data_IF_980771643806
#
_entry.id   IF_980771643806
#
_cell.length_a   1.000
_cell.length_b   1.000
_cell.length_c   1.000
_cell.angle_alpha   90.00
_cell.angle_beta   90.00
_cell.angle_gamma   90.00
#
_symmetry.space_group_name_H-M   'P 1'
#
loop_
_entity.id
_entity.type
_entity.pdbx_description
1 polymer ?
#
# COMPACT_ATOMS: atom_id res chain seq x y z
N UNK A 1 17.68 -54.31 92.97
CA UNK A 1 16.76 -55.31 92.67
C UNK A 1 15.56 -54.99 91.49
N UNK A 2 15.14 -55.16 90.50
CA UNK A 2 13.77 -55.54 89.72
C UNK A 2 13.45 -54.31 89.36
N UNK A 3 13.05 -53.61 87.70
CA UNK A 3 12.44 -54.40 86.82
C UNK A 3 11.06 -53.64 87.02
N UNK A 4 10.75 -53.77 85.67
CA UNK A 4 9.44 -52.79 84.65
C UNK A 4 9.31 -50.96 84.42
N UNK A 5 9.56 -50.22 83.47
CA UNK A 5 8.61 -50.66 82.55
C UNK A 5 7.04 -49.90 82.03
N UNK A 6 7.45 -48.92 81.35
CA UNK A 6 5.55 -48.50 81.02
C UNK A 6 5.91 -47.52 79.63
N UNK A 7 4.63 -47.70 78.53
CA UNK A 7 4.29 -47.28 77.60
C UNK A 7 3.40 -46.34 77.76
N UNK A 8 3.68 -44.89 76.52
CA UNK A 8 2.37 -44.39 76.43
C UNK A 8 3.41 -42.68 76.22
N UNK A 9 2.68 -42.00 75.35
CA UNK A 9 1.78 -41.52 74.02
C UNK A 9 1.97 -40.24 73.89
N UNK A 10 2.11 -40.20 72.49
CA UNK A 10 1.67 -39.23 71.19
C UNK A 10 1.65 -37.85 72.60
N UNK A 11 2.85 -36.88 71.25
CA UNK A 11 2.13 -35.94 70.63
C UNK A 11 2.54 -34.70 69.25
N UNK A 12 1.45 -35.55 68.28
CA UNK A 12 1.73 -34.88 66.88
C UNK A 12 1.64 -33.53 66.88
N UNK A 13 2.30 -32.82 65.84
CA UNK A 13 2.46 -31.23 66.09
C UNK A 13 2.49 -30.89 64.34
N UNK A 14 0.95 -30.37 64.12
CA UNK A 14 0.84 -30.21 62.61
C UNK A 14 0.95 -28.79 62.34
N UNK A 15 1.94 -28.59 61.64
CA UNK A 15 2.59 -27.25 61.46
C UNK A 15 1.56 -26.73 60.06
N UNK A 16 0.65 -26.37 60.04
CA UNK A 16 -0.16 -25.61 58.67
C UNK A 16 0.33 -24.35 58.11
N UNK A 17 1.08 -24.65 57.04
CA UNK A 17 2.09 -23.72 56.07
C UNK A 17 1.50 -23.09 55.36
N UNK A 18 0.27 -21.95 55.34
CA UNK A 18 -0.45 -21.55 54.04
C UNK A 18 0.55 -20.86 52.79
N UNK A 19 0.43 -21.97 51.54
CA UNK A 19 1.09 -22.02 50.14
C UNK A 19 0.32 -21.43 49.45
N UNK A 20 0.96 -20.22 48.91
CA UNK A 20 0.04 -19.26 47.87
C UNK A 20 -0.52 -20.23 46.25
N UNK A 21 -1.73 -19.96 45.75
CA UNK A 21 -2.12 -20.17 44.64
C UNK A 21 -0.91 -20.11 43.74
N UNK A 22 -0.64 -21.27 42.70
CA UNK A 22 -0.54 -21.19 41.41
C UNK A 22 -1.13 -21.76 40.14
N UNK A 23 -2.08 -20.66 39.45
CA UNK A 23 -2.87 -20.89 38.30
C UNK A 23 -1.73 -21.80 37.72
N UNK A 24 -2.01 -23.03 36.93
CA UNK A 24 -1.39 -23.66 35.69
C UNK A 24 -1.11 -22.85 34.41
N UNK A 25 0.41 -22.12 34.74
CA UNK A 25 0.74 -21.51 33.60
C UNK A 25 0.73 -22.53 32.15
N UNK A 26 -0.11 -21.94 31.36
CA UNK A 26 -0.35 -23.03 30.07
C UNK A 26 0.66 -22.28 28.97
N UNK A 27 2.20 -23.11 29.29
CA UNK A 27 3.32 -22.66 28.40
C UNK A 27 2.72 -23.00 26.79
N UNK A 28 2.60 -22.68 25.86
CA UNK A 28 2.23 -22.99 24.43
C UNK A 28 3.45 -21.82 24.02
N UNK A 29 4.43 -23.36 23.55
CA UNK A 29 5.35 -23.52 22.85
C UNK A 29 5.81 -22.31 21.89
N UNK A 30 7.04 -21.29 22.18
CA UNK A 30 7.35 -20.39 21.72
C UNK A 30 8.45 -21.44 20.61
N UNK A 31 8.66 -22.16 21.29
CA UNK A 31 9.81 -23.56 20.19
C UNK A 31 8.77 -23.85 18.88
N UNK A 32 7.48 -24.60 19.10
CA UNK A 32 6.66 -24.75 18.35
C UNK A 32 6.46 -23.70 17.23
N UNK A 33 6.61 -22.30 17.44
CA UNK A 33 6.13 -21.22 16.69
C UNK A 33 7.82 -21.23 15.90
N UNK A 34 8.49 -21.21 16.07
CA UNK A 34 10.34 -21.59 15.51
C UNK A 34 10.45 -22.33 14.39
N UNK A 35 9.71 -23.33 14.74
CA UNK A 35 10.49 -24.37 13.90
C UNK A 35 9.47 -25.32 13.17
N UNK A 36 8.08 -24.68 13.41
CA UNK A 36 7.19 -25.09 12.64
C UNK A 36 6.65 -24.52 10.93
N UNK A 37 7.87 -23.95 10.74
CA UNK A 37 7.69 -23.45 9.43
C UNK A 37 8.26 -24.65 8.28
N UNK A 38 8.48 -26.06 8.81
CA UNK A 38 9.10 -26.57 7.68
C UNK A 38 7.48 -28.28 7.95
N UNK A 39 6.52 -27.48 8.08
CA UNK A 39 5.66 -28.53 7.44
C UNK A 39 4.25 -27.55 7.33
N UNK A 40 4.53 -27.07 6.04
CA UNK A 40 3.19 -26.37 5.14
C UNK A 40 2.07 -26.68 5.39
N UNK A 41 1.73 -25.27 6.32
CA UNK A 41 0.42 -24.65 6.48
C UNK A 41 0.35 -23.57 5.88
N UNK A 42 -0.64 -23.18 4.87
CA UNK A 42 -0.72 -21.87 4.47
C UNK A 42 -1.03 -20.95 5.64
N UNK A 43 -0.84 -19.86 5.19
CA UNK A 43 -1.04 -18.82 6.17
C UNK A 43 -2.27 -18.74 6.24
N UNK A 44 -2.81 -18.18 7.10
CA UNK A 44 -4.34 -17.11 7.14
C UNK A 44 -4.20 -16.06 6.48
N UNK A 45 -4.70 -16.34 5.63
CA UNK A 45 -4.58 -14.76 4.43
C UNK A 45 -5.34 -13.60 5.76
N UNK A 46 -4.03 -12.58 6.31
CA UNK A 46 -4.47 -12.00 6.52
C UNK A 46 -5.08 -11.07 5.82
N UNK A 47 -6.80 -10.87 5.65
CA UNK A 47 -7.67 -10.30 4.84
C UNK A 47 -7.55 -8.71 5.86
N UNK A 48 -7.03 -7.68 5.08
CA UNK A 48 -6.66 -6.28 5.02
C UNK A 48 -8.83 -5.88 5.16
N UNK A 49 -9.14 -5.69 6.07
CA UNK A 49 -10.55 -5.61 6.27
C UNK A 49 -10.97 -4.01 6.37
N UNK A 50 -11.11 -3.98 4.64
CA UNK A 50 -11.49 -2.22 4.60
C UNK A 50 -12.90 -2.34 4.78
N UNK A 51 -13.33 -1.48 5.67
CA UNK A 51 -14.45 -1.31 6.14
C UNK A 51 -15.62 -1.04 4.87
N UNK A 52 -15.63 -0.87 3.87
CA UNK A 52 -16.33 -0.60 2.74
C UNK A 52 -16.32 -1.57 1.67
N UNK A 53 -15.69 -2.84 2.11
CA UNK A 53 -15.66 -4.14 0.97
C UNK A 53 -17.13 -4.73 0.89
N UNK A 54 -17.39 -5.03 2.67
CA UNK A 54 -18.67 -6.02 2.51
C UNK A 54 -20.04 -5.20 2.28
N UNK A 55 -20.45 -5.24 1.56
CA UNK A 55 -22.08 -5.51 0.83
C UNK A 55 -22.15 -5.41 -0.54
N UNK A 56 -22.27 -6.91 -1.07
CA UNK A 56 -23.28 -6.91 -2.06
C UNK A 56 -22.21 -7.38 -3.36
N UNK A 57 -20.98 -7.84 -3.45
CA UNK A 57 -20.69 -8.75 -4.43
C UNK A 57 -20.87 -9.95 -4.94
N UNK A 58 -21.45 -10.23 -6.09
CA UNK A 58 -21.93 -11.42 -6.59
C UNK A 58 -20.57 -12.44 -6.81
N UNK A 59 -21.14 -13.80 -6.14
CA UNK A 59 -19.55 -14.20 -5.81
C UNK A 59 -19.27 -14.92 -7.18
N UNK A 60 -19.31 -14.48 -8.61
CA UNK A 60 -19.42 -15.06 -10.28
C UNK A 60 -18.48 -14.03 -10.59
N UNK A 61 -18.20 -12.50 -10.22
CA UNK A 61 -17.39 -11.86 -10.95
C UNK A 61 -15.67 -12.19 -10.74
N UNK A 62 -14.93 -12.67 -11.37
CA UNK A 62 -13.08 -12.62 -10.91
C UNK A 62 -13.22 -10.72 -10.71
N UNK A 63 -13.09 -11.43 -9.43
CA UNK A 63 -12.70 -9.93 -8.71
C UNK A 63 -11.29 -9.17 -9.17
N UNK A 64 -11.48 -8.03 -10.33
CA UNK A 64 -11.06 -7.29 -9.97
C UNK A 64 -9.77 -7.32 -9.36
N UNK A 65 -9.08 -7.98 -8.81
CA UNK A 65 -7.54 -7.91 -7.59
C UNK A 65 -7.11 -6.43 -7.90
N UNK A 66 -7.65 -5.31 -6.90
CA UNK A 66 -6.22 -4.70 -6.81
C UNK A 66 -5.03 -4.77 -7.28
N UNK A 67 -4.49 -4.18 -8.48
CA UNK A 67 -2.98 -5.02 -8.79
C UNK A 67 -2.34 -4.95 -7.40
N UNK A 68 -1.82 -6.06 -7.13
CA UNK A 68 -0.75 -6.56 -5.92
C UNK A 68 0.31 -5.44 -7.23
N UNK A 69 0.75 -4.57 -6.55
CA UNK A 69 2.15 -4.53 -7.29
C UNK A 69 2.54 -5.36 -7.83
N UNK A 70 2.81 -5.81 -9.01
CA UNK A 70 2.87 -6.82 -9.51
C UNK A 70 4.84 -7.04 -8.54
N UNK A 71 4.84 -7.94 -8.41
CA UNK A 71 6.04 -8.35 -8.04
C UNK A 71 6.89 -8.90 -8.98
N UNK A 72 6.65 -8.40 -10.21
CA UNK A 72 7.71 -8.50 -11.32
C UNK A 72 9.13 -8.05 -10.74
N UNK A 73 9.89 -8.92 -11.26
CA UNK A 73 11.31 -8.93 -10.16
C UNK A 73 11.86 -7.37 -11.02
N UNK A 74 11.48 -6.75 -11.27
CA UNK A 74 11.74 -5.27 -12.38
C UNK A 74 12.10 -4.26 -10.91
N UNK A 75 12.76 -3.13 -10.86
CA UNK A 75 13.72 -2.15 -10.02
C UNK A 75 12.13 -0.75 -9.96
N UNK A 76 11.49 -1.04 -8.80
CA UNK A 76 10.82 -0.21 -8.57
C UNK A 76 11.36 1.33 -9.03
N UNK A 77 10.43 2.40 -9.74
CA UNK A 77 10.60 3.58 -10.36
C UNK A 77 10.06 4.68 -8.96
N UNK A 78 10.70 5.68 -8.62
CA UNK A 78 10.58 6.40 -8.00
C UNK A 78 10.57 7.83 -8.48
N UNK A 79 9.60 8.60 -9.04
CA UNK A 79 9.88 10.25 -8.67
C UNK A 79 10.33 10.77 -7.65
N UNK A 80 11.66 11.74 -8.10
CA UNK A 80 11.50 12.91 -6.85
C UNK A 80 11.55 14.08 -7.06
N UNK A 81 11.21 15.03 -6.55
CA UNK A 81 11.45 16.36 -6.37
C UNK A 81 12.80 16.42 -5.55
N UNK A 82 13.39 17.00 -6.39
CA UNK A 82 15.09 17.24 -5.87
C UNK A 82 14.78 18.34 -5.12
N UNK A 83 13.95 19.37 -4.92
CA UNK A 83 14.48 20.52 -4.39
C UNK A 83 13.87 20.10 -2.21
N UNK A 84 13.05 19.31 -2.21
CA UNK A 84 12.53 18.94 -1.11
C UNK A 84 12.87 17.20 -0.49
N UNK A 85 13.20 16.27 -2.08
CA UNK A 85 13.47 15.40 -1.66
C UNK A 85 12.35 14.30 -1.58
N UNK A 86 11.15 14.61 -1.94
CA UNK A 86 10.00 14.31 -2.05
C UNK A 86 9.75 12.89 -2.99
N UNK A 87 9.37 11.65 -3.02
CA UNK A 87 9.06 11.14 -3.64
C UNK A 87 7.59 10.56 -4.00
N UNK A 88 7.27 9.74 -4.99
CA UNK A 88 6.65 9.05 -5.08
C UNK A 88 6.47 7.62 -6.23
N UNK A 89 6.22 6.79 -5.92
CA UNK A 89 6.61 5.42 -6.55
C UNK A 89 5.77 5.72 -8.27
N UNK A 90 6.15 5.94 -8.83
CA UNK A 90 5.86 5.15 -10.21
C UNK A 90 5.59 4.37 -10.91
N UNK A 91 3.87 3.60 -11.41
CA UNK A 91 4.12 2.52 -12.28
C UNK A 91 4.35 2.33 -13.34
N UNK A 92 5.11 1.08 -13.98
CA UNK A 92 5.41 1.07 -14.80
C UNK A 92 3.96 1.28 -16.11
N UNK A 93 3.87 2.81 -16.33
CA UNK A 93 2.94 3.23 -17.67
C UNK A 93 2.97 3.44 -18.57
N UNK A 94 2.78 3.43 -19.52
CA UNK A 94 2.82 3.92 -21.56
C UNK A 94 4.13 4.34 -21.37
N UNK A 95 4.06 3.59 -23.52
CA UNK A 95 4.94 4.39 -23.97
C UNK A 95 6.07 5.33 -23.96
N UNK A 96 6.00 6.27 -23.03
CA UNK A 96 6.18 7.53 -22.48
C UNK A 96 7.87 7.28 -21.57
N UNK A 97 8.93 7.69 -21.48
CA UNK A 97 9.55 7.40 -20.28
C UNK A 97 9.50 7.98 -19.39
N UNK A 98 9.87 7.13 -18.26
CA UNK A 98 9.81 7.67 -16.99
C UNK A 98 10.39 8.72 -16.84
N UNK A 99 10.87 9.74 -16.96
CA UNK A 99 11.09 10.73 -16.76
C UNK A 99 10.41 11.52 -17.04
N UNK A 100 9.81 11.67 -18.57
CA UNK A 100 8.47 12.82 -19.30
C UNK A 100 7.38 12.63 -18.24
N UNK A 101 7.14 11.14 -18.16
CA UNK A 101 6.26 11.06 -16.97
C UNK A 101 5.86 11.69 -15.12
N UNK A 102 7.55 11.36 -14.76
CA UNK A 102 7.88 12.37 -13.23
C UNK A 102 7.46 13.92 -13.26
N UNK A 103 7.96 14.43 -14.66
CA UNK A 103 8.01 15.66 -15.07
C UNK A 103 6.63 16.10 -14.95
N UNK A 104 5.50 15.24 -16.07
CA UNK A 104 4.44 15.68 -16.36
C UNK A 104 3.34 15.73 -15.03
N UNK A 105 3.89 14.83 -13.88
CA UNK A 105 3.40 14.60 -12.81
C UNK A 105 3.72 16.36 -11.94
N UNK A 106 4.92 16.82 -11.59
CA UNK A 106 5.51 17.74 -10.93
C UNK A 106 6.12 18.62 -12.21
N UNK A 107 5.34 19.52 -13.14
CA UNK A 107 5.72 20.48 -13.90
C UNK A 107 6.38 21.55 -13.16
N UNK A 108 6.00 21.68 -12.33
CA UNK A 108 6.49 22.94 -11.11
C UNK A 108 7.62 23.07 -10.08
N UNK A 109 8.09 22.28 -10.24
CA UNK A 109 9.48 21.38 -9.56
C UNK A 109 10.05 20.62 -10.34
N UNK A 110 11.85 21.25 -10.86
CA UNK A 110 12.70 20.02 -10.90
C UNK A 110 12.57 18.20 -10.42
N UNK A 111 12.56 17.35 -11.32
CA UNK A 111 11.94 16.26 -11.05
C UNK A 111 13.48 15.17 -11.09
N UNK A 112 13.65 13.98 -10.77
CA UNK A 112 14.52 13.05 -10.89
C UNK A 112 13.66 11.85 -10.62
N UNK A 113 14.52 10.93 -11.69
CA UNK A 113 14.15 9.21 -11.17
C UNK A 113 14.76 8.59 -10.95
N UNK A 114 14.66 7.31 -10.28
CA UNK A 114 15.48 6.69 -9.37
C UNK A 114 14.91 5.52 -9.15
N UNK A 115 15.59 4.56 -9.24
CA UNK A 115 15.17 2.91 -9.30
C UNK A 115 15.63 2.34 -8.18
N UNK A 116 15.12 1.03 -7.66
CA UNK A 116 15.90 0.39 -6.35
C UNK A 116 14.49 -0.59 -6.07
N UNK A 117 14.54 -1.41 -5.01
CA UNK A 117 13.84 -1.97 -4.40
C UNK A 117 12.69 -1.14 -3.13
N UNK A 118 13.73 -0.25 -2.38
CA UNK A 118 13.21 0.59 -1.44
C UNK A 118 13.76 2.08 -1.99
N UNK A 119 13.42 3.34 -1.61
CA UNK A 119 13.91 4.87 -2.26
C UNK A 119 14.78 5.00 -1.44
N UNK A 120 14.98 4.17 -0.24
CA UNK A 120 16.59 4.59 0.76
C UNK A 120 18.01 4.12 0.56
N UNK A 121 17.63 2.99 -1.10
CA UNK A 121 18.88 2.64 -1.55
C UNK A 121 18.62 2.58 -3.13
N UNK A 122 17.54 3.30 -3.49
CA UNK A 122 17.36 3.81 -5.07
C UNK A 122 18.38 4.85 -5.70
N UNK A 123 19.26 4.42 -6.88
CA UNK A 123 19.85 5.22 -7.47
C UNK A 123 19.31 5.56 -8.87
N UNK A 124 19.50 6.50 -9.49
CA UNK A 124 19.38 7.15 -10.66
C UNK A 124 19.69 6.62 -12.20
N UNK A 125 19.71 6.62 -13.41
CA UNK A 125 20.47 6.07 -14.18
C UNK A 125 21.83 6.06 -14.53
N UNK A 126 22.19 7.43 -14.06
CA UNK A 126 23.76 7.66 -13.59
C UNK A 126 24.24 7.20 -12.60
N UNK A 127 23.89 5.94 -11.66
CA UNK A 127 24.34 5.05 -10.40
C UNK A 127 24.66 6.30 -9.44
N UNK A 128 23.87 7.74 -9.51
CA UNK A 128 24.21 8.34 -7.91
C UNK A 128 22.80 7.81 -7.06
N UNK A 129 23.08 7.46 -5.80
CA UNK A 129 22.12 7.11 -5.22
C UNK A 129 20.92 8.62 -4.40
N UNK A 130 19.59 8.25 -4.16
CA UNK A 130 18.95 9.12 -3.81
C UNK A 130 19.23 9.86 -2.64
N UNK A 131 20.39 9.02 -1.84
CA UNK A 131 20.78 9.44 -0.45
C UNK A 131 21.48 10.90 -0.77
N UNK A 132 22.16 11.00 -1.95
CA UNK A 132 23.20 12.00 -2.33
C UNK A 132 22.84 13.18 -2.67
N UNK A 133 21.41 13.11 -3.16
CA UNK A 133 21.10 14.56 -2.87
C UNK A 133 21.10 15.73 -2.21
N UNK A 134 21.26 16.57 -2.18
CA UNK A 134 21.34 17.97 -1.24
C UNK A 134 20.35 17.79 -0.63
N UNK A 135 18.61 17.63 -1.16
CA UNK A 135 17.66 17.92 -0.23
C UNK A 135 17.41 16.69 -0.14
N UNK A 136 17.70 15.22 -0.16
CA UNK A 136 17.43 14.26 0.21
C UNK A 136 16.50 13.99 1.74
N UNK A 137 15.62 13.50 1.46
CA UNK A 137 14.58 13.18 2.81
C UNK A 137 13.96 14.50 3.54
N UNK A 138 14.24 15.76 3.19
CA UNK A 138 14.05 16.61 3.56
C UNK A 138 12.61 16.71 4.09
N UNK A 139 11.69 16.73 3.15
CA UNK A 139 10.52 16.59 3.31
C UNK A 139 10.03 15.99 4.40
N UNK A 140 10.69 14.66 4.92
CA UNK A 140 10.37 13.62 6.26
C UNK A 140 10.16 15.23 7.41
N UNK A 141 11.01 16.31 7.10
CA UNK A 141 10.78 17.07 8.49
C UNK A 141 10.53 18.17 8.38
N UNK A 142 10.51 19.01 7.27
CA UNK A 142 9.97 20.08 7.05
C UNK A 142 8.90 20.57 5.63
N UNK A 143 8.10 21.36 5.44
CA UNK A 143 7.59 21.76 4.52
C UNK A 143 8.10 23.10 3.59
N UNK A 144 8.53 23.02 2.53
CA UNK A 144 9.92 24.00 1.88
C UNK A 144 9.12 24.54 0.91
N UNK A 145 9.17 25.82 1.15
CA UNK A 145 8.08 26.83 0.69
C UNK A 145 8.54 26.65 -1.17
N UNK A 146 7.54 26.58 -1.94
CA UNK A 146 7.70 26.62 -3.00
C UNK A 146 7.84 25.05 -3.74
N UNK A 147 8.26 24.64 -2.77
CA UNK A 147 8.42 23.09 -3.60
C UNK A 147 6.97 22.42 -3.70
N UNK A 148 6.40 22.63 -5.15
CA UNK A 148 4.60 21.87 -5.34
C UNK A 148 5.04 21.67 -6.63
N UNK A 149 4.24 20.34 -6.90
CA UNK A 149 4.09 19.60 -8.00
C UNK A 149 3.22 20.68 -8.97
N UNK A 150 2.21 21.01 -8.37
CA UNK A 150 0.74 21.74 -9.16
C UNK A 150 1.24 23.16 -8.68
N UNK A 151 1.96 23.88 -8.19
CA UNK A 151 2.23 25.52 -8.20
C UNK A 151 1.10 25.80 -7.03
N UNK A 152 0.42 25.07 -6.40
CA UNK A 152 -0.36 25.93 -5.28
C UNK A 152 -0.83 25.39 -3.71
N UNK A 153 -0.52 23.47 -3.76
CA UNK A 153 -0.23 23.11 -2.75
C UNK A 153 0.86 22.27 -2.59
N UNK A 154 0.96 21.91 -1.08
CA UNK A 154 2.71 21.36 -0.78
C UNK A 154 2.26 19.72 -0.81
N UNK A 155 1.51 19.17 -1.32
CA UNK A 155 0.85 17.94 -1.63
C UNK A 155 0.07 17.21 -2.49
N UNK A 156 -0.05 17.85 -2.93
CA UNK A 156 -0.77 18.03 -4.60
C UNK A 156 0.19 17.55 -5.46
N UNK A 157 -0.16 16.44 -6.34
CA UNK A 157 0.53 16.33 -8.10
C UNK A 157 -0.35 17.57 -8.76
N UNK A 158 0.61 17.43 -9.80
CA UNK A 158 0.02 18.41 -10.75
C UNK A 158 -1.36 17.87 -11.73
N UNK A 159 -2.38 18.98 -11.82
CA UNK A 159 -3.76 18.14 -12.40
C UNK A 159 -3.30 18.24 -14.00
N UNK A 160 -3.59 16.78 -14.62
CA UNK A 160 -3.09 16.69 -16.01
C UNK A 160 -4.79 16.76 -16.35
N UNK A 161 -4.77 17.58 -17.28
CA UNK A 161 -6.62 17.64 -17.99
C UNK A 161 -6.57 16.38 -18.50
N UNK A 162 -7.88 15.90 -18.28
CA UNK A 162 -8.03 13.75 -19.01
C UNK A 162 -7.76 13.91 -20.62
N UNK A 163 -7.95 14.80 -21.37
CA UNK A 163 -7.07 15.16 -22.72
C UNK A 163 -6.11 14.89 -23.25
N UNK A 164 -4.89 14.89 -21.80
CA UNK A 164 -3.94 15.03 -22.04
C UNK A 164 -3.19 13.73 -21.22
N UNK A 165 -4.04 13.29 -20.19
CA UNK A 165 -3.82 12.22 -19.08
C UNK A 165 -3.45 10.55 -20.20
N UNK A 166 -1.71 10.81 -19.97
CA UNK A 166 -1.01 9.44 -20.85
C UNK A 166 -1.52 8.34 -20.02
N UNK A 167 -2.30 8.01 -18.81
CA UNK A 167 -2.59 6.85 -18.47
C UNK A 167 -4.22 6.54 -19.12
N UNK A 168 -4.70 7.23 -19.58
CA UNK A 168 -5.94 6.69 -20.39
C UNK A 168 -5.78 5.57 -21.17
N UNK A 169 -6.60 4.52 -21.49
CA UNK A 169 -6.65 3.12 -22.61
C UNK A 169 -7.65 3.53 -23.15
N UNK A 170 -7.73 3.01 -24.54
CA UNK A 170 -8.61 2.82 -25.45
C UNK A 170 -9.75 1.98 -24.27
N UNK A 171 -11.03 2.59 -24.20
CA UNK A 171 -11.99 1.53 -23.37
C UNK A 171 -12.41 2.02 -22.03
N UNK A 172 -11.42 3.15 -21.68
CA UNK A 172 -11.48 3.84 -20.22
C UNK A 172 -12.62 4.40 -20.31
N UNK A 173 -13.42 4.68 -19.35
CA UNK A 173 -15.03 5.40 -18.80
C UNK A 173 -14.55 6.61 -17.85
N UNK A 174 -14.79 7.31 -18.96
CA UNK A 174 -14.16 8.82 -18.43
C UNK A 174 -15.79 10.04 -17.89
N UNK A 175 -15.34 9.90 -16.97
CA UNK A 175 -16.67 11.41 -16.50
C UNK A 175 -16.44 12.93 -17.03
N UNK A 176 -16.82 13.04 -18.11
CA UNK A 176 -16.47 14.09 -18.50
C UNK A 176 -17.63 15.52 -18.05
N UNK A 177 -17.68 16.54 -18.38
CA UNK A 177 -18.79 17.60 -18.16
C UNK A 177 -19.95 17.54 -18.68
N UNK A 178 -20.48 16.78 -20.04
CA UNK A 178 -21.52 16.35 -20.03
C UNK A 178 -21.78 14.78 -20.16
N UNK A 179 -21.27 14.11 -19.53
CA UNK A 179 -21.58 12.98 -19.01
C UNK A 179 -20.37 11.80 -19.43
N UNK A 180 -20.62 10.78 -19.06
CA UNK A 180 -19.65 9.35 -19.36
C UNK A 180 -19.61 9.34 -21.14
N UNK A 181 -18.01 9.50 -21.27
CA UNK A 181 -17.68 9.22 -21.99
C UNK A 181 -16.47 7.74 -22.15
N UNK A 182 -16.07 7.73 -23.54
CA UNK A 182 -15.29 6.53 -23.56
C UNK A 182 -14.02 6.76 -24.48
N UNK A 183 -12.73 7.03 -23.31
CA UNK A 183 -12.03 6.92 -24.09
C UNK A 183 -11.14 6.10 -25.60
N UNK A 184 -11.02 6.55 -26.30
CA UNK A 184 -10.57 5.67 -27.46
C UNK A 184 -8.88 6.55 -27.95
N UNK A 185 -8.54 5.92 -28.34
CA UNK A 185 -6.78 6.14 -29.43
C UNK A 185 -7.08 5.77 -31.11
N UNK A 186 -6.78 7.39 -31.54
CA UNK A 186 -6.43 7.62 -33.07
C UNK A 186 -5.25 7.45 -33.08
N UNK A 187 -4.55 6.15 -34.24
CA UNK A 187 -3.44 6.62 -34.93
C UNK A 187 -2.90 7.91 -35.36
N UNK A 188 -2.29 8.54 -35.16
CA UNK A 188 -1.77 9.48 -35.67
C UNK A 188 -0.29 9.93 -36.07
N UNK A 189 0.05 10.58 -36.92
CA UNK A 189 1.30 10.15 -37.56
C UNK A 189 2.43 11.11 -36.18
N UNK A 190 2.19 11.36 -34.89
CA UNK A 190 3.20 12.13 -33.68
C UNK A 190 2.94 11.43 -32.82
N UNK A 191 1.94 10.16 -32.48
CA UNK A 191 1.51 9.41 -31.89
C UNK A 191 -0.03 9.34 -31.39
N UNK A 192 -0.25 8.42 -30.41
CA UNK A 192 -1.78 8.24 -30.55
C UNK A 192 -2.31 9.23 -29.97
N UNK A 193 -3.60 10.16 -30.98
CA UNK A 193 -4.00 10.90 -29.66
C UNK A 193 -5.41 10.55 -29.08
N UNK A 194 -5.77 10.76 -27.74
CA UNK A 194 -6.50 10.28 -27.11
C UNK A 194 -8.07 11.72 -27.91
N UNK A 195 -9.39 10.29 -27.99
CA UNK A 195 -10.45 10.83 -28.56
C UNK A 195 -11.12 10.25 -27.72
N UNK A 196 -12.75 11.13 -27.35
CA UNK A 196 -13.46 10.42 -26.71
C UNK A 196 -14.51 10.38 -27.66
N UNK A 197 -15.58 9.07 -27.35
CA UNK A 197 -16.78 9.43 -27.68
C UNK A 197 -18.02 9.23 -26.42
N UNK A 198 -19.01 9.38 -27.02
CA UNK A 198 -19.93 9.04 -25.66
C UNK A 198 -20.33 7.81 -25.14
N UNK A 199 -20.51 7.50 -24.27
CA UNK A 199 -20.36 6.15 -23.59
C UNK A 199 -22.20 5.61 -24.12
N UNK A 200 -22.47 4.11 -24.34
CA UNK A 200 -23.68 3.40 -24.55
C UNK A 200 -24.25 3.94 -23.55
N UNK A 201 -25.53 3.71 -24.04
CA UNK A 201 -26.77 3.78 -22.90
C UNK A 201 -27.06 2.97 -21.76
N UNK A 202 -26.13 1.44 -22.06
CA UNK A 202 -25.91 0.53 -21.09
C UNK A 202 -24.91 0.70 -20.05
N UNK A 203 -23.96 1.36 -20.93
CA UNK A 203 -22.91 1.90 -19.91
C UNK A 203 -23.04 2.93 -18.98
N UNK A 204 -24.16 3.80 -19.25
CA UNK A 204 -24.62 5.16 -18.71
C UNK A 204 -25.81 4.55 -17.86
N UNK A 205 -26.80 3.40 -18.01
CA UNK A 205 -27.73 2.96 -16.96
C UNK A 205 -26.93 2.20 -15.88
N UNK A 206 -25.42 1.46 -16.37
CA UNK A 206 -24.98 0.54 -15.36
C UNK A 206 -24.55 1.58 -14.26
N UNK A 207 -23.65 2.77 -14.93
CA UNK A 207 -23.05 3.80 -13.50
C UNK A 207 -24.22 4.75 -13.07
N UNK A 208 -25.26 4.72 -13.33
CA UNK A 208 -26.90 5.69 -13.06
C UNK A 208 -26.92 5.02 -11.32
N UNK A 209 -27.29 3.89 -11.36
CA UNK A 209 -27.48 3.00 -10.22
C UNK A 209 -26.64 2.66 -9.45
N UNK A 210 -25.10 3.39 -9.11
CA UNK A 210 -24.19 2.74 -8.21
C UNK A 210 -24.88 3.53 -7.08
N UNK A 211 -24.93 3.08 -5.57
CA UNK A 211 -25.20 3.46 -4.36
C UNK A 211 -24.48 4.64 -4.14
N UNK A 212 -25.18 6.33 -4.07
CA UNK A 212 -24.29 7.07 -3.49
C UNK A 212 -24.10 7.14 -1.77
N UNK A 213 -22.58 6.36 -1.72
CA UNK A 213 -22.39 6.02 0.01
C UNK A 213 -21.65 7.44 0.12
N UNK A 214 -21.69 8.64 -0.41
CA UNK A 214 -21.66 10.04 0.47
C UNK A 214 -23.16 10.44 0.54
N UNK A 215 -23.97 9.90 1.35
CA UNK A 215 -24.97 11.33 2.07
C UNK A 215 -23.98 11.42 3.08
N UNK A 216 -23.87 12.74 3.68
CA UNK A 216 -23.59 13.45 5.04
C UNK A 216 -23.76 12.89 6.32
#
# INVERSE_FOLDING_TARGET
MALFGSRRAVLVVIVAMAGCASSGAHANDFFSALFGAMTGHPPPSSRSFIPFANDGYDANQPAATPARPAATGGRQAYCVRTCDGRYFPMTSGNNQSRAASCDSLCPASETKVFYGSSIDHATSEGGKSYSSLANAFRYRNEIVSGCTCNGKDQFGLAKIDVENDPTLRKGDIVAGADGLVVAGRTPDRRGAALNFSPASAAVKAKFERLPVVASE
#
